data_IF_231863374134
#
_entry.id   IF_231863374134
#
_cell.length_a   1.000
_cell.length_b   1.000
_cell.length_c   1.000
_cell.angle_alpha   90.00
_cell.angle_beta   90.00
_cell.angle_gamma   90.00
#
_symmetry.space_group_name_H-M   'P 1'
#
loop_
_entity.id
_entity.type
_entity.pdbx_description
1 polymer ?
#
# COMPACT_ATOMS: atom_id res chain seq x y z
N UNK A 1 -3.13 47.00 4.94
CA UNK A 1 -3.22 45.88 5.27
C UNK A 1 -4.45 45.57 3.89
N UNK A 2 -4.03 44.11 3.29
CA UNK A 2 -4.87 43.81 1.69
C UNK A 2 -6.25 43.21 2.84
N UNK A 3 -7.12 43.07 3.03
CA UNK A 3 -8.04 42.01 3.20
C UNK A 3 -7.88 40.35 2.19
N UNK A 4 -8.06 39.59 3.08
CA UNK A 4 -8.20 38.04 2.35
C UNK A 4 -8.99 38.11 1.55
N UNK A 5 -8.79 37.43 0.45
CA UNK A 5 -10.10 37.28 -1.20
C UNK A 5 -10.89 36.46 -0.45
N UNK A 6 -11.88 36.37 -0.31
CA UNK A 6 -12.97 35.36 -0.10
C UNK A 6 -12.74 34.08 -0.95
N UNK A 7 -12.50 33.35 -0.69
CA UNK A 7 -12.04 32.03 -1.58
C UNK A 7 -13.88 31.71 -2.42
N UNK A 8 -13.87 31.59 -3.16
CA UNK A 8 -15.30 31.09 -3.71
C UNK A 8 -15.29 29.55 -3.36
N UNK A 9 -16.60 29.37 -2.53
CA UNK A 9 -17.10 28.26 -2.30
C UNK A 9 -17.45 27.51 -3.68
N UNK A 10 -16.63 26.56 -4.19
CA UNK A 10 -17.41 25.70 -5.68
C UNK A 10 -18.63 24.89 -4.56
N UNK A 11 -19.60 24.80 -5.36
CA UNK A 11 -20.68 24.08 -4.77
C UNK A 11 -20.45 22.81 -4.87
N UNK A 12 -21.20 21.88 -3.93
CA UNK A 12 -20.55 20.73 -4.07
C UNK A 12 -21.39 20.04 -5.38
N UNK A 13 -19.96 19.26 -5.39
CA UNK A 13 -20.03 17.95 -6.62
C UNK A 13 -20.55 17.17 -6.28
N UNK A 14 -22.16 17.21 -6.87
CA UNK A 14 -22.67 15.75 -6.91
C UNK A 14 -21.98 14.66 -8.03
N UNK A 15 -22.10 13.20 -7.88
CA UNK A 15 -20.87 12.70 -8.37
C UNK A 15 -22.59 12.06 -9.57
N UNK A 16 -22.55 11.90 -10.52
CA UNK A 16 -23.48 11.60 -11.41
C UNK A 16 -23.44 10.27 -11.84
N UNK A 17 -23.03 9.18 -11.10
CA UNK A 17 -23.19 7.90 -11.24
C UNK A 17 -24.22 7.31 -11.82
N UNK A 18 -24.15 6.05 -12.59
CA UNK A 18 -25.31 5.21 -13.23
C UNK A 18 -25.24 4.56 -11.67
N UNK A 19 -27.49 4.17 -11.47
CA UNK A 19 -27.71 3.67 -9.78
C UNK A 19 -27.74 2.32 -10.09
N UNK A 20 -26.85 1.94 -10.40
CA UNK A 20 -26.21 0.33 -10.71
C UNK A 20 -24.63 0.23 -10.83
N UNK A 21 -24.29 1.18 -10.77
CA UNK A 21 -22.79 1.44 -10.18
C UNK A 21 -22.46 0.32 -9.38
N UNK A 22 -21.32 -0.87 -9.26
CA UNK A 22 -21.19 -1.24 -8.06
C UNK A 22 -19.53 -0.78 -7.83
N UNK A 23 -18.75 -0.39 -8.48
CA UNK A 23 -17.40 -0.09 -8.26
C UNK A 23 -16.97 1.29 -8.89
N UNK A 24 -16.25 1.93 -8.28
CA UNK A 24 -15.41 3.48 -8.76
C UNK A 24 -14.77 4.02 -8.00
N UNK A 25 -13.85 4.65 -8.48
CA UNK A 25 -12.13 5.35 -7.69
C UNK A 25 -12.78 6.41 -7.92
N UNK A 26 -12.22 7.10 -6.82
CA UNK A 26 -12.76 8.46 -6.52
C UNK A 26 -11.29 9.40 -5.76
N UNK A 27 -10.12 9.83 -6.61
CA UNK A 27 -9.12 10.26 -6.30
C UNK A 27 -9.06 12.13 -6.24
N UNK A 28 -9.23 12.04 -4.92
CA UNK A 28 -8.86 13.63 -4.06
C UNK A 28 -7.66 14.35 -4.73
N UNK A 29 -7.61 16.08 -4.47
CA UNK A 29 -6.52 16.48 -4.63
C UNK A 29 -6.39 17.20 -3.28
N UNK A 30 -5.51 17.04 -2.50
CA UNK A 30 -5.60 17.53 -1.03
C UNK A 30 -3.94 18.36 -1.07
N UNK A 31 -4.37 19.49 -0.51
CA UNK A 31 -2.82 20.65 0.04
C UNK A 31 -2.59 21.28 0.87
N UNK A 32 -1.44 20.94 2.29
CA UNK A 32 -1.26 21.01 3.28
C UNK A 32 -1.25 22.69 3.55
N UNK A 33 -1.93 22.97 4.43
CA UNK A 33 -2.24 24.47 4.70
C UNK A 33 -0.66 24.96 5.04
N UNK A 34 0.28 24.14 5.53
CA UNK A 34 1.57 24.94 5.59
C UNK A 34 2.59 23.65 5.31
N UNK A 35 3.85 23.81 5.34
CA UNK A 35 4.53 22.26 5.58
C UNK A 35 4.46 21.81 6.70
N UNK A 36 4.57 20.60 6.60
CA UNK A 36 4.35 19.54 7.83
C UNK A 36 4.87 18.58 7.38
N UNK A 37 5.36 17.50 9.11
CA UNK A 37 5.72 16.33 9.09
C UNK A 37 4.46 15.19 8.92
N UNK A 38 4.21 14.38 9.06
CA UNK A 38 3.49 12.83 8.70
C UNK A 38 4.43 12.00 9.72
N UNK A 39 3.18 11.05 10.40
CA UNK A 39 3.94 10.48 11.12
C UNK A 39 4.16 9.10 10.31
N UNK A 40 4.81 8.42 10.15
CA UNK A 40 5.09 7.15 9.34
C UNK A 40 4.21 6.25 9.29
N UNK A 41 3.54 6.13 9.80
CA UNK A 41 1.44 5.39 9.55
C UNK A 41 0.59 6.26 9.01
N UNK A 42 0.70 7.23 8.79
CA UNK A 42 -0.12 8.13 7.83
C UNK A 42 -1.74 7.66 7.28
N UNK A 43 -1.00 6.44 6.58
CA UNK A 43 -2.50 5.43 5.98
C UNK A 43 -3.12 4.94 6.71
N UNK A 44 -3.38 4.68 8.11
CA UNK A 44 -3.51 4.45 8.90
C UNK A 44 -4.73 5.37 9.60
N UNK A 45 -4.31 6.89 9.42
CA UNK A 45 -4.67 7.54 9.82
C UNK A 45 -6.07 8.28 8.50
N UNK A 46 -5.51 7.77 7.64
CA UNK A 46 -6.55 8.13 6.34
C UNK A 46 -7.69 6.98 6.31
N UNK A 47 -7.01 6.13 6.85
CA UNK A 47 -8.05 4.49 7.01
C UNK A 47 -9.15 5.02 7.94
N UNK A 48 -8.61 5.70 9.33
CA UNK A 48 -9.51 6.11 10.48
C UNK A 48 -10.47 7.00 9.68
N UNK A 49 -9.93 7.99 9.67
CA UNK A 49 -10.13 9.25 8.57
C UNK A 49 -11.75 8.55 7.75
N UNK A 50 -11.73 8.15 6.74
CA UNK A 50 -12.48 7.58 5.71
C UNK A 50 -13.73 6.91 7.04
N UNK A 51 -13.45 5.35 7.53
CA UNK A 51 -14.41 5.22 8.44
C UNK A 51 -14.86 6.11 9.27
N UNK A 52 -14.51 7.15 9.98
CA UNK A 52 -14.89 8.15 10.63
C UNK A 52 -16.14 8.94 9.54
N UNK A 53 -15.90 9.50 8.73
CA UNK A 53 -17.12 9.65 7.51
C UNK A 53 -18.29 9.05 7.31
N UNK A 54 -17.25 7.62 7.18
CA UNK A 54 -18.86 6.33 6.89
C UNK A 54 -19.68 6.50 7.81
N UNK A 55 -19.12 6.41 9.55
CA UNK A 55 -20.02 6.53 10.91
C UNK A 55 -20.76 7.71 10.79
N UNK A 56 -20.39 8.53 11.01
CA UNK A 56 -21.15 10.05 10.25
C UNK A 56 -22.35 9.87 9.73
N UNK A 57 -22.46 9.41 8.78
CA UNK A 57 -23.62 9.23 7.66
C UNK A 57 -24.52 7.84 8.29
N UNK A 58 -23.54 6.95 7.82
CA UNK A 58 -24.37 5.62 8.05
C UNK A 58 -23.02 4.66 8.98
N UNK A 59 -23.39 5.11 10.46
CA UNK A 59 -23.00 3.71 11.62
C UNK A 59 -22.90 2.19 11.65
N UNK A 60 -23.78 1.68 11.11
CA UNK A 60 -23.97 0.25 10.52
C UNK A 60 -23.30 -0.28 9.48
N UNK A 61 -22.79 0.81 8.34
CA UNK A 61 -21.86 0.52 7.04
C UNK A 61 -20.64 0.42 7.61
N UNK A 62 -20.35 1.92 8.69
CA UNK A 62 -18.93 2.21 9.15
C UNK A 62 -18.83 0.51 10.30
N UNK A 63 -19.40 0.36 10.88
CA UNK A 63 -19.39 -1.23 11.60
C UNK A 63 -19.02 -2.26 10.37
N UNK A 64 -19.72 -2.32 9.78
CA UNK A 64 -19.53 -3.81 8.70
C UNK A 64 -18.06 -3.52 8.18
N UNK A 65 -17.79 -2.22 7.29
CA UNK A 65 -16.63 -2.13 7.00
C UNK A 65 -15.12 -2.03 7.50
N UNK A 66 -15.28 -2.30 9.40
CA UNK A 66 -14.55 -2.01 10.32
C UNK A 66 -14.43 -3.59 10.84
N UNK A 67 -15.84 -4.22 11.22
CA UNK A 67 -15.46 -5.41 11.84
C UNK A 67 -15.71 -6.80 11.15
N UNK A 68 -16.73 -6.20 9.41
CA UNK A 68 -16.82 -7.68 9.13
C UNK A 68 -15.49 -8.65 9.03
N UNK A 69 -15.88 -10.06 8.71
CA UNK A 69 -14.86 -11.04 8.41
C UNK A 69 -14.99 -11.13 6.81
N UNK A 70 -15.79 -10.72 6.17
CA UNK A 70 -15.38 -10.97 5.18
C UNK A 70 -14.34 -9.67 3.98
N UNK A 71 -14.41 -10.10 2.99
CA UNK A 71 -13.22 -9.05 1.91
C UNK A 71 -13.80 -7.52 1.83
N UNK A 72 -12.83 -6.56 2.77
CA UNK A 72 -13.43 -5.02 2.83
C UNK A 72 -13.86 -4.80 0.95
N UNK A 73 -14.47 -4.17 1.41
CA UNK A 73 -15.00 -3.50 0.04
C UNK A 73 -14.60 -2.20 -0.61
N UNK A 74 -13.91 -2.14 0.05
CA UNK A 74 -13.34 -0.68 -0.69
C UNK A 74 -11.20 -0.39 -0.41
N UNK A 75 -10.63 0.12 -1.06
CA UNK A 75 -9.52 0.52 -1.07
C UNK A 75 -8.92 1.78 -1.02
N UNK A 76 -7.69 2.29 -0.14
CA UNK A 76 -6.97 3.25 -0.31
C UNK A 76 -5.83 3.40 -0.95
N UNK A 77 -5.42 4.46 -1.19
CA UNK A 77 -3.99 4.83 -1.53
C UNK A 77 -3.56 5.48 -0.16
N UNK A 78 -1.63 5.08 -0.70
CA UNK A 78 -1.39 6.03 -0.05
C UNK A 78 -1.39 7.65 -0.43
N UNK A 79 -0.80 8.63 0.06
CA UNK A 79 -0.42 10.15 -0.60
C UNK A 79 0.81 9.91 -1.47
N UNK A 80 -0.03 10.49 -2.88
CA UNK A 80 1.35 10.38 -3.80
C UNK A 80 2.03 11.75 -4.37
N UNK A 81 3.50 11.34 -4.03
CA UNK A 81 4.05 12.34 -3.96
C UNK A 81 4.65 13.11 -2.64
N UNK A 82 4.21 12.13 -1.65
CA UNK A 82 5.14 12.18 -0.74
C UNK A 82 6.72 12.23 -0.35
N UNK A 83 7.42 12.92 0.04
CA UNK A 83 8.71 12.54 0.43
C UNK A 83 9.37 11.96 1.39
N UNK A 84 10.13 11.42 1.60
CA UNK A 84 10.70 10.93 2.72
C UNK A 84 11.96 12.14 3.22
N UNK A 85 11.88 12.29 4.34
CA UNK A 85 12.93 13.55 4.67
C UNK A 85 14.16 12.48 4.98
N UNK A 86 15.20 13.19 5.51
CA UNK A 86 16.80 12.46 5.66
C UNK A 86 16.40 11.95 7.11
N UNK A 87 15.49 12.36 8.30
CA UNK A 87 15.50 11.44 9.19
C UNK A 87 14.03 9.82 9.30
N UNK A 88 13.98 9.58 8.10
CA UNK A 88 12.34 8.69 7.57
C UNK A 88 11.14 9.14 7.55
N UNK A 89 11.01 10.37 8.49
CA UNK A 89 9.48 10.52 8.39
C UNK A 89 9.29 11.74 7.10
N UNK A 90 7.54 11.09 6.70
CA UNK A 90 7.37 11.64 5.38
C UNK A 90 6.98 13.00 5.84
N UNK A 91 6.94 13.88 4.41
CA UNK A 91 6.91 15.42 4.43
C UNK A 91 6.34 15.43 3.51
N UNK A 92 5.25 16.50 4.06
CA UNK A 92 4.37 17.39 3.19
C UNK A 92 5.28 19.03 2.80
N UNK A 93 4.89 19.28 1.65
CA UNK A 93 5.09 20.56 1.29
C UNK A 93 3.40 21.86 1.28
N UNK A 94 3.40 23.00 1.57
CA UNK A 94 2.55 23.35 1.21
C UNK A 94 2.05 23.99 0.05
N UNK A 95 3.08 24.18 -0.18
CA UNK A 95 3.29 24.70 -2.02
C UNK A 95 2.62 24.08 -2.81
N UNK A 96 2.45 22.80 -3.07
CA UNK A 96 2.08 21.60 -3.90
C UNK A 96 0.57 20.87 -3.37
N UNK A 97 -0.06 20.79 -4.49
CA UNK A 97 -0.53 19.39 -4.53
C UNK A 97 -0.56 17.82 -4.20
N UNK A 98 -1.12 17.08 -3.46
CA UNK A 98 -0.79 15.34 -3.18
C UNK A 98 -2.21 15.07 -3.59
N UNK A 99 -2.55 13.27 -4.12
CA UNK A 99 -3.16 13.05 -4.69
C UNK A 99 -3.47 11.43 -3.06
N UNK A 100 -4.74 11.70 -3.44
CA UNK A 100 -5.50 10.66 -2.46
C UNK A 100 -6.53 9.74 -3.13
N UNK A 101 -6.25 8.43 -3.83
CA UNK A 101 -7.15 7.86 -4.03
C UNK A 101 -8.33 6.40 -3.14
N UNK A 102 -9.50 6.40 -3.18
CA UNK A 102 -10.48 6.01 -2.71
C UNK A 102 -11.34 5.27 -3.25
N UNK A 103 -11.12 4.14 -3.40
CA UNK A 103 -11.79 3.09 -4.72
C UNK A 103 -13.01 1.93 -3.54
N UNK A 104 -14.36 2.56 -4.11
CA UNK A 104 -15.36 1.63 -4.03
C UNK A 104 -15.66 -0.22 -4.41
N UNK A 105 -15.73 -0.87 -3.67
CA UNK A 105 -15.93 -2.45 -4.51
C UNK A 105 -17.61 -3.02 -4.04
N UNK A 106 -18.34 -2.38 -3.70
CA UNK A 106 -19.91 -2.54 -3.58
C UNK A 106 -20.93 -1.24 -3.86
N UNK A 107 -22.34 -1.59 -4.22
CA UNK A 107 -22.84 -1.14 -4.69
C UNK A 107 -23.38 0.06 -3.14
N UNK A 108 -23.39 -0.84 -1.96
CA UNK A 108 -23.37 0.01 -0.65
C UNK A 108 -22.45 0.56 -0.43
N UNK A 109 -21.07 0.75 -0.94
CA UNK A 109 -20.05 1.83 -0.67
C UNK A 109 -20.24 3.11 -1.67
N UNK A 110 -20.70 2.41 -2.32
CA UNK A 110 -20.94 3.51 -4.09
C UNK A 110 -21.73 4.38 -3.45
N UNK A 111 -23.49 3.63 -3.46
CA UNK A 111 -24.31 4.83 -2.33
C UNK A 111 -23.97 5.66 -1.42
N UNK A 112 -23.43 4.77 -0.58
CA UNK A 112 -22.83 6.09 0.69
C UNK A 112 -21.75 7.08 0.16
N UNK A 113 -20.80 7.27 -0.80
CA UNK A 113 -19.95 8.05 -1.42
C UNK A 113 -20.69 9.07 -1.93
N UNK A 114 -21.53 8.52 -3.04
CA UNK A 114 -22.65 9.28 -3.95
C UNK A 114 -23.02 10.29 -2.62
N UNK A 115 -23.99 9.57 -1.49
CA UNK A 115 -25.04 10.52 -0.90
C UNK A 115 -23.65 11.42 -0.17
N UNK A 116 -22.59 11.06 0.17
CA UNK A 116 -21.45 11.55 1.14
C UNK A 116 -21.09 13.17 0.33
N UNK A 117 -20.96 13.20 -1.14
CA UNK A 117 -20.60 13.82 -2.39
C UNK A 117 -21.42 14.53 -2.42
N UNK A 118 -22.58 14.82 -1.23
CA UNK A 118 -24.01 15.97 -1.15
C UNK A 118 -23.11 17.09 -0.37
N UNK A 119 -22.69 16.99 0.23
CA UNK A 119 -21.87 17.54 1.60
C UNK A 119 -20.40 17.18 2.32
N UNK A 120 -19.89 17.52 1.23
CA UNK A 120 -18.65 16.54 1.51
C UNK A 120 -17.60 17.96 2.34
N UNK A 121 -16.70 16.88 2.80
CA UNK A 121 -15.93 17.59 3.95
C UNK A 121 -14.64 18.59 3.24
N UNK A 122 -14.44 19.75 3.70
CA UNK A 122 -13.17 20.81 3.33
C UNK A 122 -12.18 20.43 3.70
N UNK A 123 -11.92 19.53 4.54
CA UNK A 123 -10.59 18.89 5.53
C UNK A 123 -10.61 17.90 5.23
N UNK A 124 -8.91 17.31 5.77
CA UNK A 124 -8.94 16.09 6.09
C UNK A 124 -7.47 16.32 7.29
N UNK A 125 -7.58 15.89 8.37
CA UNK A 125 -6.44 16.02 9.68
C UNK A 125 -5.85 14.88 9.98
N UNK A 126 -4.58 15.04 9.87
CA UNK A 126 -3.63 13.60 10.01
C UNK A 126 -3.08 13.92 11.49
N UNK A 127 -3.34 13.78 12.19
CA UNK A 127 -2.72 13.87 13.83
C UNK A 127 -2.51 15.99 13.55
N UNK A 128 -2.63 16.69 13.53
CA UNK A 128 -2.32 17.82 13.25
C UNK A 128 -1.50 18.54 12.20
N UNK A 129 -2.22 17.24 10.88
CA UNK A 129 -1.64 17.70 9.71
C UNK A 129 -2.87 18.20 8.77
N UNK A 130 -3.16 19.42 9.04
CA UNK A 130 -4.85 19.33 8.24
C UNK A 130 -4.46 19.58 6.63
N UNK A 131 -5.03 19.21 6.05
CA UNK A 131 -5.02 18.96 4.33
C UNK A 131 -6.30 19.62 3.69
N UNK A 132 -6.54 20.45 3.10
CA UNK A 132 -7.32 21.34 2.32
C UNK A 132 -7.97 20.20 1.01
N UNK A 133 -8.94 19.92 0.92
CA UNK A 133 -9.55 18.99 -0.22
C UNK A 133 -9.82 20.33 -1.25
N UNK A 134 -8.82 20.02 -2.63
CA UNK A 134 -8.95 21.10 -3.44
C UNK A 134 -10.10 20.63 -4.55
N UNK A 135 -10.20 19.20 -4.88
CA UNK A 135 -11.00 18.93 -5.81
C UNK A 135 -11.56 17.23 -5.27
N UNK A 136 -12.17 16.55 -5.65
CA UNK A 136 -13.00 15.23 -5.47
C UNK A 136 -12.69 14.50 -6.55
N UNK A 137 -12.55 15.10 -7.70
CA UNK A 137 -11.72 14.09 -9.36
C UNK A 137 -12.85 13.44 -9.97
N UNK A 138 -14.01 14.06 -9.67
CA UNK A 138 -14.99 13.20 -10.28
C UNK A 138 -14.90 13.36 -11.96
N UNK A 139 -14.37 14.79 -12.64
CA UNK A 139 -14.59 14.90 -13.85
C UNK A 139 -13.52 13.70 -14.45
N UNK A 140 -12.28 13.48 -13.79
CA UNK A 140 -11.53 12.60 -14.75
C UNK A 140 -10.90 11.74 -13.56
N UNK A 141 -12.14 10.82 -13.25
CA UNK A 141 -11.95 9.48 -12.46
C UNK A 141 -10.68 8.46 -12.87
N UNK A 142 -9.79 8.39 -12.31
CA UNK A 142 -8.30 6.89 -12.58
C UNK A 142 -9.43 5.80 -12.64
N UNK A 143 -10.21 5.16 -11.88
CA UNK A 143 -11.34 4.08 -11.75
C UNK A 143 -13.06 4.57 -12.59
N UNK A 144 -13.52 4.82 -13.58
CA UNK A 144 -14.15 5.02 -13.40
C UNK A 144 -15.23 4.47 -13.23
N UNK A 145 -16.97 4.81 -12.99
CA UNK A 145 -18.06 4.07 -12.61
C UNK A 145 -18.05 2.99 -13.55
N UNK A 146 -18.36 1.93 -13.11
CA UNK A 146 -18.54 0.43 -13.65
C UNK A 146 -19.36 -0.58 -12.92
N UNK A 147 -19.90 -1.79 -13.40
CA UNK A 147 -20.40 -3.05 -12.81
C UNK A 147 -19.34 -3.96 -13.19
N UNK A 148 -19.62 -5.07 -12.04
CA UNK A 148 -19.07 -6.39 -12.05
C UNK A 148 -19.27 -7.04 -13.36
N UNK A 149 -20.56 -6.96 -14.07
CA UNK A 149 -21.61 -7.50 -15.59
C UNK A 149 -20.21 -6.66 -16.45
N UNK A 150 -20.63 -5.45 -16.43
CA UNK A 150 -19.52 -4.94 -17.68
C UNK A 150 -18.29 -5.18 -17.48
N UNK A 151 -17.24 -5.55 -16.30
CA UNK A 151 -15.81 -5.64 -15.87
C UNK A 151 -15.96 -7.87 -16.78
N UNK A 152 -17.26 -8.05 -16.93
CA UNK A 152 -16.96 -9.22 -16.96
C UNK A 152 -17.59 -9.72 -18.56
N UNK A 153 -18.14 -8.51 -19.11
CA UNK A 153 -18.77 -8.52 -20.41
C UNK A 153 -17.76 -7.85 -21.61
N UNK A 154 -16.89 -8.12 -21.96
CA UNK A 154 -15.65 -7.65 -22.50
C UNK A 154 -15.19 -8.36 -23.70
N UNK A 155 -15.12 -7.78 -24.83
CA UNK A 155 -14.80 -8.92 -26.28
C UNK A 155 -12.87 -9.16 -25.80
N UNK A 156 -13.17 -10.48 -25.88
CA UNK A 156 -11.63 -11.25 -25.43
C UNK A 156 -10.86 -11.05 -26.80
N UNK A 157 -9.63 -10.53 -26.85
CA UNK A 157 -8.62 -10.66 -27.60
C UNK A 157 -8.35 -12.32 -28.58
N UNK A 158 -7.88 -12.16 -29.40
CA UNK A 158 -6.79 -13.25 -30.43
C UNK A 158 -5.98 -14.21 -29.53
N UNK A 159 -5.63 -12.82 -28.65
CA UNK A 159 -4.00 -13.00 -27.90
C UNK A 159 -4.11 -12.62 -26.29
N UNK A 160 -5.21 -13.35 -25.84
CA UNK A 160 -5.50 -12.33 -23.97
C UNK A 160 -4.14 -12.49 -23.07
N UNK A 161 -3.70 -11.11 -22.99
CA UNK A 161 -2.89 -10.62 -22.45
C UNK A 161 -3.12 -9.61 -21.52
N UNK A 162 -2.64 -9.52 -20.14
CA UNK A 162 -2.14 -8.42 -19.35
C UNK A 162 -1.57 -7.95 -18.52
N UNK A 163 -0.97 -6.63 -18.84
CA UNK A 163 0.00 -5.71 -17.99
C UNK A 163 -0.67 -5.17 -16.78
N UNK A 164 0.01 -5.40 -15.57
CA UNK A 164 -0.45 -5.02 -14.58
C UNK A 164 0.75 -4.09 -14.04
N UNK A 165 0.82 -3.04 -13.33
CA UNK A 165 2.02 -1.93 -12.84
C UNK A 165 1.86 -1.92 -11.17
N UNK A 166 2.30 -1.82 -10.31
CA UNK A 166 2.23 -1.60 -8.90
C UNK A 166 2.89 -0.80 -8.05
N UNK A 167 2.11 0.09 -8.30
CA UNK A 167 2.29 1.64 -7.88
C UNK A 167 2.57 2.08 -6.18
N UNK A 168 2.06 0.89 -5.35
CA UNK A 168 2.95 0.67 -3.59
C UNK A 168 3.14 -0.71 -3.59
N UNK A 169 3.88 -0.95 -2.47
CA UNK A 169 4.16 -2.61 -1.80
C UNK A 169 3.24 -3.40 -1.64
N UNK A 170 3.32 -4.40 -2.66
CA UNK A 170 2.59 -5.27 -2.77
C UNK A 170 3.00 -6.31 -2.60
N UNK A 171 2.31 -7.49 -1.56
CA UNK A 171 2.70 -8.46 -0.88
C UNK A 171 1.99 -9.15 -0.97
N UNK A 172 2.00 -10.74 -0.75
CA UNK A 172 1.32 -11.92 -0.40
C UNK A 172 1.46 -12.48 0.78
N UNK A 173 0.82 -13.52 1.48
CA UNK A 173 0.95 -13.72 2.49
C UNK A 173 1.09 -15.45 2.36
N UNK A 174 2.41 -15.94 2.70
CA UNK A 174 2.50 -17.63 2.19
C UNK A 174 3.00 -18.43 3.26
N UNK A 175 2.70 -19.14 4.25
CA UNK A 175 2.88 -19.72 5.54
C UNK A 175 2.92 -18.70 6.60
N UNK A 176 2.67 -17.64 6.53
CA UNK A 176 2.59 -17.15 7.94
C UNK A 176 3.80 -15.90 7.72
N UNK A 177 4.57 -16.15 6.39
CA UNK A 177 5.69 -14.95 5.76
C UNK A 177 5.03 -14.41 5.09
N UNK A 178 5.67 -13.07 4.71
CA UNK A 178 5.50 -12.14 3.31
C UNK A 178 5.75 -12.67 2.10
N UNK A 179 5.44 -12.80 0.81
CA UNK A 179 5.86 -13.27 -0.04
C UNK A 179 5.67 -11.91 -1.32
N UNK A 180 6.86 -11.06 -1.47
CA UNK A 180 6.84 -10.24 -2.40
C UNK A 180 6.77 -10.47 -3.61
N UNK A 181 6.48 -11.81 -4.46
CA UNK A 181 6.39 -11.84 -5.76
C UNK A 181 4.98 -12.16 -6.31
N UNK A 182 5.00 -11.42 -7.38
CA UNK A 182 3.48 -11.38 -8.06
C UNK A 182 3.46 -12.99 -9.40
N UNK A 183 3.75 -14.00 -8.12
CA UNK A 183 3.04 -15.23 -9.42
C UNK A 183 1.26 -15.20 -9.71
N UNK A 184 1.47 -16.01 -10.89
CA UNK A 184 -0.28 -15.88 -11.02
C UNK A 184 -1.16 -16.36 -10.29
N UNK A 185 -0.97 -17.58 -9.91
CA UNK A 185 -1.57 -17.91 -8.46
C UNK A 185 -2.12 -17.02 -7.54
N UNK A 186 -0.86 -16.76 -7.18
CA UNK A 186 -1.48 -15.24 -6.04
C UNK A 186 -1.78 -13.83 -6.34
N UNK A 187 -1.76 -13.64 -7.93
CA UNK A 187 -2.33 -12.65 -8.46
C UNK A 187 -3.78 -12.87 -8.57
N UNK A 188 -4.38 -13.94 -9.07
CA UNK A 188 -5.96 -14.23 -9.23
C UNK A 188 -6.39 -14.68 -8.47
N UNK A 189 -5.74 -15.14 -7.31
CA UNK A 189 -6.34 -15.71 -6.11
C UNK A 189 -6.94 -14.67 -5.22
N UNK A 190 -5.31 -13.06 -5.20
CA UNK A 190 -6.52 -11.78 -4.31
C UNK A 190 -7.46 -11.33 -5.87
N UNK A 191 -7.52 -11.67 -6.50
CA UNK A 191 -9.22 -10.72 -7.24
C UNK A 191 -9.83 -11.69 -6.74
N UNK A 192 -9.86 -12.66 -7.56
CA UNK A 192 -10.88 -13.98 -7.27
C UNK A 192 -12.33 -13.80 -5.64
N UNK A 193 -11.01 -13.98 -4.65
CA UNK A 193 -12.04 -13.45 -3.82
C UNK A 193 -12.76 -12.11 -3.34
N UNK A 194 -12.54 -11.55 -3.96
CA UNK A 194 -13.16 -9.86 -4.17
C UNK A 194 -14.18 -10.24 -5.16
N UNK A 195 -13.85 -10.96 -6.24
CA UNK A 195 -15.02 -11.07 -7.12
C UNK A 195 -15.97 -12.08 -6.29
N UNK A 196 -15.89 -13.17 -5.91
CA UNK A 196 -17.01 -13.78 -5.51
C UNK A 196 -17.59 -13.16 -4.52
N UNK A 197 -16.71 -12.33 -3.28
CA UNK A 197 -17.55 -11.61 -2.30
C UNK A 197 -18.82 -10.51 -2.72
N UNK A 198 -18.11 -9.84 -3.90
CA UNK A 198 -19.16 -8.98 -4.14
C UNK A 198 -19.86 -8.61 -5.62
N UNK A 199 -19.42 -9.82 -6.38
CA UNK A 199 -19.68 -10.02 -8.10
C UNK A 199 -21.08 -10.58 -7.84
N UNK A 200 -21.96 -10.84 -7.25
CA UNK A 200 -22.57 -11.90 -7.17
C UNK A 200 -23.20 -13.43 -8.17
N UNK A 201 -21.37 -13.62 -8.28
CA UNK A 201 -20.96 -14.70 -9.47
C UNK A 201 -19.98 -15.06 -8.48
N UNK A 202 -19.94 -16.49 -7.96
CA UNK A 202 -19.08 -17.22 -7.27
C UNK A 202 -18.29 -18.57 -8.78
N UNK A 203 -17.14 -18.20 -8.29
CA UNK A 203 -16.61 -19.32 -9.07
C UNK A 203 -15.79 -20.15 -7.79
N UNK A 204 -15.24 -21.65 -8.15
CA UNK A 204 -14.92 -22.72 -7.67
C UNK A 204 -13.21 -22.05 -7.66
N UNK A 205 -13.07 -21.45 -6.26
CA UNK A 205 -11.44 -21.02 -6.34
C UNK A 205 -10.43 -22.03 -6.66
N UNK A 206 -11.07 -23.45 -6.47
CA UNK A 206 -9.67 -24.35 -6.21
C UNK A 206 -9.21 -25.11 -7.92
N UNK A 207 -10.46 -24.98 -8.56
CA UNK A 207 -10.48 -25.46 -9.71
C UNK A 207 -9.98 -24.24 -11.04
N UNK A 208 -10.55 -23.06 -10.74
CA UNK A 208 -9.61 -21.87 -11.53
C UNK A 208 -8.58 -21.76 -10.80
N UNK A 209 -8.17 -21.59 -9.79
CA UNK A 209 -6.61 -21.61 -9.55
C UNK A 209 -5.79 -22.80 -10.29
N UNK A 210 -5.80 -23.54 -10.06
CA UNK A 210 -4.93 -25.02 -10.78
C UNK A 210 -5.28 -24.45 -12.20
N UNK A 211 -6.31 -24.15 -12.85
CA UNK A 211 -6.18 -23.70 -13.96
C UNK A 211 -5.19 -22.29 -14.22
N UNK A 212 -5.24 -21.42 -13.39
CA UNK A 212 -4.50 -20.17 -13.67
C UNK A 212 -2.77 -20.73 -13.41
N UNK A 213 -2.40 -22.06 -12.98
CA UNK A 213 -0.85 -22.22 -12.63
C UNK A 213 -0.66 -22.90 -13.68
N UNK A 214 -1.42 -23.73 -14.38
CA UNK A 214 -1.30 -24.55 -15.67
C UNK A 214 -1.01 -23.56 -17.17
N UNK A 215 -2.30 -22.81 -16.60
CA UNK A 215 -2.81 -21.68 -18.39
C UNK A 215 -1.52 -20.55 -18.27
N UNK A 216 -1.37 -19.59 -17.42
CA UNK A 216 -1.06 -18.72 -17.14
C UNK A 216 0.51 -18.25 -17.54
N UNK A 217 1.47 -17.67 -18.42
CA UNK A 217 2.81 -17.68 -18.58
C UNK A 217 3.38 -16.20 -18.25
N UNK A 218 4.09 -15.80 -17.31
CA UNK A 218 4.80 -14.88 -17.09
C UNK A 218 5.50 -14.47 -18.38
N UNK A 219 5.35 -13.57 -19.25
CA UNK A 219 5.69 -13.32 -20.50
C UNK A 219 6.89 -11.91 -20.55
N UNK A 220 6.62 -10.73 -19.29
CA UNK A 220 7.47 -9.80 -18.89
C UNK A 220 7.43 -9.36 -17.76
N UNK A 221 8.43 -8.91 -16.82
CA UNK A 221 8.44 -8.26 -15.67
C UNK A 221 9.38 -7.21 -15.36
N UNK A 222 9.11 -6.34 -14.63
CA UNK A 222 10.21 -5.62 -13.98
C UNK A 222 9.95 -5.49 -12.40
N UNK A 223 10.87 -5.63 -11.63
CA UNK A 223 9.91 -5.95 -10.30
C UNK A 223 11.14 -5.66 -9.69
N UNK A 224 10.82 -4.36 -8.18
CA UNK A 224 11.93 -4.42 -7.19
C UNK A 224 11.02 -4.69 -5.83
N UNK A 225 11.94 -5.47 -5.04
CA UNK A 225 11.28 -5.61 -3.41
C UNK A 225 11.93 -4.54 -2.58
N UNK A 226 10.42 -4.45 -1.46
CA UNK A 226 10.71 -2.93 -0.89
C UNK A 226 10.04 -3.68 -0.34
N UNK A 227 10.67 -2.77 1.39
CA UNK A 227 10.29 -2.86 2.60
C UNK A 227 9.20 -1.66 3.56
N UNK A 228 8.30 -1.71 3.62
CA UNK A 228 7.69 -0.30 4.18
C UNK A 228 6.81 -1.22 5.90
N UNK A 229 6.58 0.46 6.23
CA UNK A 229 5.90 0.21 7.15
C UNK A 229 4.71 -0.12 7.09
N UNK A 230 3.78 -0.81 7.80
CA UNK A 230 2.28 -1.54 7.65
C UNK A 230 1.09 -1.18 8.65
N UNK A 231 0.65 -0.65 8.83
CA UNK A 231 -0.51 -0.68 9.66
C UNK A 231 -0.17 -0.19 11.34
N UNK A 232 -0.45 -0.96 12.55
CA UNK A 232 -0.29 -0.09 13.49
C UNK A 232 1.30 -0.73 14.25
N UNK A 233 1.57 -2.21 14.10
CA UNK A 233 3.27 -2.21 14.53
C UNK A 233 3.61 -3.30 13.04
N UNK A 234 4.77 -3.82 12.63
CA UNK A 234 5.53 -4.28 11.86
C UNK A 234 5.80 -4.00 10.57
N UNK A 235 6.46 -4.32 9.69
CA UNK A 235 6.91 -4.07 8.43
C UNK A 235 6.64 -5.03 7.31
N UNK A 236 6.24 -4.83 5.84
CA UNK A 236 5.47 -5.62 5.00
C UNK A 236 7.12 -5.67 3.91
N UNK A 237 7.67 -6.79 3.73
CA UNK A 237 8.50 -6.84 2.50
C UNK A 237 7.58 -7.48 1.52
N UNK A 238 7.31 -6.30 0.81
CA UNK A 238 6.55 -6.19 -0.96
C UNK A 238 7.45 -6.17 -2.30
N UNK A 239 6.98 -5.82 -3.01
CA UNK A 239 6.95 -5.55 -4.60
C UNK A 239 6.59 -4.35 -4.59
N UNK A 240 7.00 -3.51 -5.66
CA UNK A 240 6.41 -2.63 -6.96
C UNK A 240 7.20 -2.70 -8.14
N UNK A 241 6.92 -2.58 -9.04
CA UNK A 241 7.36 -2.05 -10.72
C UNK A 241 6.00 -2.73 -11.74
N UNK A 242 6.38 -3.87 -12.25
CA UNK A 242 5.53 -4.04 -13.29
C UNK A 242 5.31 -5.26 -14.16
N UNK A 243 3.98 -6.19 -14.45
CA UNK A 243 4.51 -7.49 -14.65
C UNK A 243 3.22 -7.58 -16.03
N UNK A 244 3.82 -8.40 -16.72
CA UNK A 244 3.32 -8.79 -18.31
C UNK A 244 2.95 -9.95 -18.02
N UNK A 245 1.75 -10.96 -18.57
CA UNK A 245 1.09 -12.47 -18.12
C UNK A 245 0.12 -12.43 -19.82
N UNK A 246 0.05 -13.82 -20.17
CA UNK A 246 -0.45 -14.53 -20.96
C UNK A 246 -1.21 -15.46 -20.71
N UNK A 247 -2.10 -16.26 -21.72
CA UNK A 247 -2.21 -17.39 -21.48
C UNK A 247 -1.68 -18.59 -22.70
N UNK A 248 -1.55 -19.64 -22.24
CA UNK A 248 -1.13 -20.62 -23.47
C UNK A 248 -1.88 -20.72 -24.37
N UNK A 249 -1.94 -21.43 -25.17
CA UNK A 249 -2.28 -21.84 -26.14
C UNK A 249 -3.89 -23.00 -25.81
N UNK A 250 -3.51 -23.86 -25.03
CA UNK A 250 -4.46 -25.25 -24.07
C UNK A 250 -5.30 -24.25 -23.72
N UNK A 251 -4.91 -23.14 -22.78
CA UNK A 251 -5.93 -22.45 -21.97
C UNK A 251 -7.08 -21.65 -22.35
N UNK A 252 -6.88 -21.55 -24.20
CA UNK A 252 -7.91 -20.58 -25.09
C UNK A 252 -9.21 -21.87 -24.93
N UNK A 253 -8.70 -22.88 -24.62
CA UNK A 253 -9.81 -24.03 -25.01
C UNK A 253 -11.28 -23.81 -24.07
N UNK A 254 -10.70 -22.97 -22.61
CA UNK A 254 -11.89 -23.03 -21.64
C UNK A 254 -12.26 -21.77 -21.61
N UNK A 255 -13.01 -21.00 -22.56
CA UNK A 255 -13.74 -19.88 -22.84
C UNK A 255 -14.21 -19.35 -21.97
N UNK A 256 -14.73 -19.78 -20.38
CA UNK A 256 -14.79 -18.89 -19.53
C UNK A 256 -14.26 -18.70 -18.15
N UNK A 257 -13.28 -19.51 -18.47
CA UNK A 257 -11.84 -19.42 -17.60
C UNK A 257 -11.18 -18.21 -18.21
N UNK A 258 -11.05 -18.14 -19.60
CA UNK A 258 -10.33 -16.96 -19.88
C UNK A 258 -11.27 -15.47 -19.96
N UNK A 259 -12.26 -15.59 -19.89
CA UNK A 259 -13.38 -14.69 -19.93
C UNK A 259 -13.03 -14.31 -18.47
N UNK A 260 -13.15 -14.79 -16.90
CA UNK A 260 -13.17 -14.49 -15.69
C UNK A 260 -11.33 -14.15 -15.90
N UNK A 261 -10.39 -14.70 -16.22
CA UNK A 261 -9.20 -14.18 -16.45
C UNK A 261 -8.71 -12.92 -16.94
N UNK A 262 -9.83 -11.94 -17.73
CA UNK A 262 -9.82 -10.83 -18.72
C UNK A 262 -10.78 -9.84 -17.82
N UNK A 263 -11.53 -10.32 -16.63
CA UNK A 263 -12.46 -10.01 -15.76
C UNK A 263 -11.57 -9.41 -14.53
N UNK A 264 -11.06 -10.33 -14.53
CA UNK A 264 -10.26 -10.27 -12.76
C UNK A 264 -9.25 -9.56 -13.16
N UNK A 265 -8.52 -9.29 -14.15
CA UNK A 265 -7.22 -8.59 -14.82
C UNK A 265 -7.81 -6.91 -14.81
N UNK A 266 -8.84 -6.83 -15.26
CA UNK A 266 -10.01 -5.61 -15.01
C UNK A 266 -10.21 -4.72 -13.61
N UNK A 267 -10.65 -5.93 -13.23
CA UNK A 267 -10.74 -5.46 -11.75
C UNK A 267 -9.60 -5.41 -10.97
N UNK A 268 -8.35 -5.52 -11.23
CA UNK A 268 -7.31 -5.15 -10.55
C UNK A 268 -6.67 -4.29 -10.02
N UNK A 269 -7.15 -3.11 -10.81
CA UNK A 269 -7.22 -1.36 -10.42
C UNK A 269 -7.76 -0.54 -10.01
N UNK A 270 -9.03 -1.24 -9.27
CA UNK A 270 -10.63 -1.03 -8.67
C UNK A 270 -9.73 -1.85 -7.22
N UNK A 271 -9.30 -3.11 -7.38
CA UNK A 271 -9.81 -3.87 -5.29
C UNK A 271 -8.50 -4.14 -5.25
N UNK A 272 -7.21 -3.86 -6.03
CA UNK A 272 -5.69 -3.89 -5.33
C UNK A 272 -5.45 -5.20 -5.86
N UNK A 273 -3.92 -5.38 -5.48
CA UNK A 273 -3.33 -6.62 -5.37
C UNK A 273 -2.77 -7.14 -4.02
N UNK A 274 -3.24 -7.92 -3.74
CA UNK A 274 -2.66 -8.91 -1.80
C UNK A 274 -3.48 -7.91 -0.84
N UNK A 275 -2.84 -8.12 0.06
CA UNK A 275 -3.08 -8.13 1.66
C UNK A 275 -2.44 -6.01 1.79
N UNK A 276 -3.41 -6.17 2.61
CA UNK A 276 -3.40 -4.36 3.28
C UNK A 276 -3.77 -3.13 2.46
N UNK A 277 -4.59 -3.53 1.34
CA UNK A 277 -5.23 -2.37 0.21
C UNK A 277 -5.90 -1.43 0.72
N UNK A 278 -6.67 -1.66 2.00
CA UNK A 278 -7.17 -0.69 2.70
C UNK A 278 -6.14 0.54 3.70
N UNK A 279 -4.98 -0.17 3.67
CA UNK A 279 -4.02 0.88 4.24
C UNK A 279 -3.04 1.58 3.05
N UNK A 280 -3.51 1.54 1.82
CA UNK A 280 -2.36 1.90 1.03
C UNK A 280 -1.53 1.08 0.57
N UNK A 281 -1.59 -0.24 0.68
CA UNK A 281 -1.08 -1.23 -0.49
C UNK A 281 -1.40 -1.13 -1.30
N UNK A 282 -0.65 -2.52 -2.47
CA UNK A 282 -1.34 -3.23 -3.41
C UNK A 282 -1.76 -2.05 -4.37
N UNK A 283 -1.77 -1.04 -4.38
CA UNK A 283 -2.18 0.14 -5.43
C UNK A 283 -1.56 -0.67 -6.55
N UNK A 284 -2.71 -1.14 -7.79
CA UNK A 284 -2.19 -1.31 -8.98
C UNK A 284 -3.21 -0.99 -10.47
N UNK A 285 -2.31 -0.77 -11.22
CA UNK A 285 -2.78 -0.22 -12.56
C UNK A 285 -2.93 -1.06 -14.02
N UNK A 286 -3.88 -1.38 -14.69
CA UNK A 286 -3.81 -1.59 -16.28
C UNK A 286 -2.48 -0.98 -16.82
N UNK A 287 -2.10 -1.85 -17.65
CA UNK A 287 -0.96 -1.32 -18.68
C UNK A 287 0.45 -1.86 -18.06
N UNK A 288 1.56 -1.82 -18.64
CA UNK A 288 2.71 -1.73 -18.94
C UNK A 288 3.41 0.10 -18.00
N UNK A 289 3.58 0.35 -16.78
CA UNK A 289 4.29 1.21 -16.55
C UNK A 289 5.37 1.31 -15.86
N UNK A 290 6.61 0.92 -16.26
CA UNK A 290 8.04 1.11 -15.48
C UNK A 290 7.63 3.15 -15.02
N UNK A 291 7.42 2.86 -13.97
CA UNK A 291 8.12 3.96 -13.27
C UNK A 291 9.16 3.72 -13.18
N UNK A 292 9.73 4.90 -13.16
CA UNK A 292 11.18 5.43 -13.67
C UNK A 292 12.16 4.82 -12.59
N UNK A 293 12.85 3.54 -12.75
CA UNK A 293 14.16 2.97 -12.51
C UNK A 293 15.18 4.30 -11.91
N UNK A 294 14.30 5.49 -11.62
CA UNK A 294 15.73 5.79 -10.55
C UNK A 294 16.09 4.19 -9.44
N UNK A 295 16.85 3.92 -9.69
CA UNK A 295 17.82 2.92 -8.88
C UNK A 295 17.37 3.60 -7.75
N UNK A 296 17.24 2.86 -6.78
CA UNK A 296 17.27 3.45 -5.06
C UNK A 296 18.61 4.26 -4.78
N UNK A 297 18.98 5.57 -5.16
CA UNK A 297 20.21 6.28 -4.40
C UNK A 297 19.46 5.30 -3.01
N UNK A 298 20.41 4.27 -2.68
CA UNK A 298 20.36 3.94 -1.65
C UNK A 298 19.93 4.46 -0.34
N UNK A 299 18.55 4.42 0.12
CA UNK A 299 18.20 5.02 1.17
C UNK A 299 19.09 5.36 2.50
N UNK A 300 19.31 6.05 2.91
CA UNK A 300 20.14 6.17 4.29
C UNK A 300 19.74 4.71 5.15
N UNK A 301 17.84 4.73 5.14
CA UNK A 301 17.49 3.30 5.85
C UNK A 301 17.95 2.06 5.22
N UNK A 302 18.41 2.19 4.21
CA UNK A 302 18.35 0.53 3.12
C UNK A 302 20.23 0.38 4.18
N UNK A 303 20.74 1.62 3.87
CA UNK A 303 22.18 1.22 4.15
C UNK A 303 22.32 1.20 5.40
N UNK A 304 21.44 1.51 6.52
CA UNK A 304 21.30 1.71 8.17
C UNK A 304 20.97 0.04 7.96
N UNK A 305 19.90 -0.19 7.73
CA UNK A 305 19.26 -1.96 7.55
C UNK A 305 20.55 -2.83 6.80
N UNK A 306 21.30 -2.65 5.83
CA UNK A 306 22.60 -3.52 4.97
C UNK A 306 23.47 -3.63 6.64
N UNK A 307 23.77 -2.53 6.97
CA UNK A 307 24.81 -2.13 7.94
C UNK A 307 23.94 -2.77 9.41
N UNK A 308 23.18 -2.38 9.65
CA UNK A 308 22.92 -3.49 10.95
C UNK A 308 22.72 -5.09 10.51
N UNK A 309 22.60 -5.58 9.60
CA UNK A 309 22.20 -6.93 9.40
C UNK A 309 23.76 -7.14 9.67
N UNK A 310 24.92 -6.96 8.87
CA UNK A 310 26.33 -7.16 8.71
C UNK A 310 26.78 -7.24 10.04
N UNK A 311 26.76 -6.40 10.37
CA UNK A 311 27.37 -6.04 12.59
C UNK A 311 26.48 -7.30 13.41
N UNK A 312 25.33 -7.42 13.10
CA UNK A 312 24.15 -8.62 14.03
C UNK A 312 25.05 -9.67 13.35
N UNK A 313 25.33 -9.81 11.97
CA UNK A 313 25.96 -11.37 11.82
C UNK A 313 27.56 -11.49 12.22
N UNK A 314 28.17 -10.87 12.23
CA UNK A 314 29.57 -10.18 12.99
C UNK A 314 29.76 -10.80 14.51
N UNK A 315 28.51 -9.97 14.96
CA UNK A 315 28.70 -10.18 16.68
C UNK A 315 28.44 -11.66 17.01
N UNK A 316 27.26 -11.86 16.29
CA UNK A 316 26.84 -13.33 16.66
C UNK A 316 28.39 -14.42 16.32
N UNK A 317 28.96 -14.49 14.77
CA UNK A 317 30.00 -15.65 14.69
C UNK A 317 31.32 -15.46 15.54
N UNK A 318 31.20 -13.80 16.62
CA UNK A 318 32.21 -13.61 17.37
C UNK A 318 31.88 -14.69 19.03
N UNK A 319 30.27 -15.01 18.85
CA UNK A 319 29.87 -15.39 20.26
C UNK A 319 30.04 -16.67 20.42
N UNK A 320 30.90 -17.34 21.05
CA UNK A 320 31.18 -18.83 21.06
C UNK A 320 30.12 -19.54 22.09
N UNK A 321 29.17 -19.29 22.40
CA UNK A 321 28.03 -19.54 23.09
C UNK A 321 26.28 -19.18 22.44
N UNK A 322 25.91 -20.45 21.98
CA UNK A 322 24.99 -20.37 21.76
C UNK A 322 23.27 -19.74 22.48
N UNK A 323 23.33 -18.93 23.23
CA UNK A 323 22.18 -18.80 23.89
C UNK A 323 21.18 -18.37 22.85
N UNK A 324 20.17 -18.98 21.84
CA UNK A 324 19.44 -18.66 20.78
C UNK A 324 18.68 -17.27 21.09
N UNK A 325 18.06 -17.11 21.66
CA UNK A 325 17.77 -15.77 21.50
C UNK A 325 17.89 -14.96 22.42
N UNK A 326 18.57 -14.98 23.42
CA UNK A 326 19.16 -13.73 24.33
C UNK A 326 20.56 -13.25 23.55
N UNK A 327 21.27 -14.25 23.13
CA UNK A 327 22.39 -13.75 22.69
C UNK A 327 21.98 -12.85 21.05
N UNK A 328 21.40 -13.17 20.35
CA UNK A 328 20.57 -11.97 18.94
C UNK A 328 20.09 -11.57 19.38
N UNK A 329 19.02 -11.04 20.62
CA UNK A 329 18.90 -9.73 21.56
C UNK A 329 19.64 -8.98 20.89
N UNK A 330 20.72 -9.14 22.26
CA UNK A 330 21.90 -8.49 22.57
C UNK A 330 23.08 -8.22 21.38
N UNK A 331 23.21 -9.04 20.03
CA UNK A 331 23.78 -9.16 18.99
C UNK A 331 22.83 -7.72 17.98
N UNK A 332 21.86 -7.77 18.10
CA UNK A 332 20.69 -7.09 17.27
C UNK A 332 21.15 -5.64 17.92
N UNK A 333 20.94 -5.31 18.76
CA UNK A 333 20.64 -4.13 19.96
C UNK A 333 22.38 -3.87 19.78
N UNK A 334 23.33 -4.57 20.20
CA UNK A 334 24.16 -3.67 19.39
C UNK A 334 24.98 -3.02 18.13
N UNK A 335 24.62 -3.89 17.36
CA UNK A 335 24.44 -3.92 16.26
C UNK A 335 23.35 -2.36 15.45
N UNK A 336 22.68 -2.16 15.96
CA UNK A 336 21.16 -0.82 16.00
C UNK A 336 21.80 0.36 16.57
N UNK A 337 22.77 0.17 18.06
CA UNK A 337 23.41 1.29 18.32
C UNK A 337 24.34 1.66 17.33
N UNK A 338 25.23 0.84 17.07
CA UNK A 338 26.55 0.86 16.77
C UNK A 338 26.12 2.02 15.02
N UNK A 339 25.09 1.53 13.98
CA UNK A 339 24.60 1.45 13.27
C UNK A 339 24.14 3.09 12.94
N UNK A 340 23.37 3.16 13.83
CA UNK A 340 23.27 4.31 13.94
C UNK A 340 23.85 5.20 14.63
N UNK A 341 24.92 5.19 14.97
CA UNK A 341 25.82 5.98 15.82
C UNK A 341 26.51 6.29 14.65
N UNK A 342 26.65 5.71 13.32
CA UNK A 342 27.74 5.84 12.39
C UNK A 342 27.29 7.01 11.23
N UNK A 343 26.10 6.83 11.28
CA UNK A 343 25.27 7.52 10.59
C UNK A 343 24.86 9.16 11.27
N UNK A 344 25.96 8.99 12.15
CA UNK A 344 25.32 10.55 12.98
C UNK A 344 24.41 10.93 14.10
N UNK A 345 23.72 9.55 14.52
CA UNK A 345 22.66 9.79 15.41
C UNK A 345 23.04 10.13 16.95
N UNK A 346 22.90 10.76 17.46
CA UNK A 346 23.06 11.36 18.79
C UNK A 346 22.52 10.00 19.84
N UNK A 347 23.81 9.46 21.25
CA UNK A 347 23.45 8.52 21.89
C UNK A 347 22.25 8.90 22.85
N UNK A 348 21.79 9.54 22.81
CA UNK A 348 20.00 9.98 23.65
C UNK A 348 19.30 9.88 22.53
N UNK A 349 19.32 10.16 21.71
CA UNK A 349 18.18 9.83 21.25
C UNK A 349 18.11 8.28 21.08
N UNK A 350 19.12 7.67 20.83
CA UNK A 350 19.28 6.38 20.21
C UNK A 350 19.00 5.32 21.76
N UNK A 351 18.95 6.23 22.73
CA UNK A 351 18.86 5.84 24.02
C UNK A 351 17.23 5.59 24.36
N UNK A 352 16.49 6.68 23.94
CA UNK A 352 15.13 7.01 24.33
C UNK A 352 14.49 6.07 23.18
N UNK A 353 14.74 5.74 22.07
CA UNK A 353 13.66 4.63 21.04
C UNK A 353 13.84 3.68 21.43
N UNK A 354 15.38 3.20 22.19
CA UNK A 354 15.39 2.02 22.36
C UNK A 354 14.98 1.59 23.48
N UNK A 355 14.14 2.82 24.50
CA UNK A 355 13.86 2.24 25.56
C UNK A 355 14.75 1.98 26.69
N UNK A 356 15.99 2.89 26.23
CA UNK A 356 17.53 2.47 27.27
C UNK A 356 17.93 3.47 28.24
N UNK A 357 18.36 3.15 29.32
CA UNK A 357 18.65 4.22 29.63
C UNK A 357 20.23 5.02 29.66
N UNK A 358 20.50 6.03 28.81
CA UNK A 358 21.72 6.60 28.25
C UNK A 358 22.67 6.04 28.48
N UNK A 359 23.36 5.96 30.23
CA UNK A 359 24.35 5.07 30.18
C UNK A 359 24.21 3.80 29.91
N UNK A 360 23.28 2.94 29.56
CA UNK A 360 23.44 1.54 29.15
C UNK A 360 23.69 1.76 27.21
N UNK A 361 23.19 2.58 27.10
CA UNK A 361 23.38 2.74 25.08
C UNK A 361 24.93 3.07 24.86
N UNK A 362 25.45 4.23 25.88
CA UNK A 362 26.79 4.67 25.73
C UNK A 362 27.72 3.08 26.22
N UNK A 363 27.01 2.15 26.95
CA UNK A 363 28.10 1.33 26.89
C UNK A 363 28.10 -0.05 26.02
N UNK A 364 26.72 0.17 25.44
CA UNK A 364 26.33 -0.99 24.61
C UNK A 364 27.31 -0.22 23.17
N UNK A 365 27.45 0.67 23.23
CA UNK A 365 28.37 1.58 21.91
C UNK A 365 29.59 1.23 22.02
N UNK A 366 30.26 1.25 23.30
CA UNK A 366 31.67 1.19 23.29
C UNK A 366 32.07 -0.34 23.05
N UNK A 367 31.20 -0.98 23.40
CA UNK A 367 31.50 -2.87 23.50
C UNK A 367 31.30 -2.96 21.93
N UNK A 368 30.42 -2.50 21.46
CA UNK A 368 29.69 -2.46 19.92
C UNK A 368 31.29 -2.12 18.62
N UNK A 369 31.59 -1.34 18.98
CA UNK A 369 32.59 -0.50 18.49
C UNK A 369 34.05 -1.35 18.56
N UNK A 370 34.50 -1.72 19.89
CA UNK A 370 35.41 -2.47 20.30
C UNK A 370 35.43 -4.03 19.52
N UNK A 371 33.96 -4.70 19.60
CA UNK A 371 33.91 -6.12 18.46
C UNK A 371 34.17 -5.61 17.51
N UNK A 372 33.16 -4.71 16.71
CA UNK A 372 33.59 -4.77 15.38
C UNK A 372 34.99 -4.16 14.91
N UNK A 373 35.98 -3.50 15.81
CA UNK A 373 37.80 -3.55 14.85
C UNK A 373 38.19 -4.13 13.73
N UNK A 374 37.34 -4.97 13.41
CA UNK A 374 37.71 -6.21 12.53
C UNK A 374 37.06 -6.17 11.01
N UNK A 375 35.79 -5.50 10.94
CA UNK A 375 34.82 -5.19 10.00
C UNK A 375 34.91 -3.88 9.47
N UNK A 376 35.31 -3.99 8.29
CA UNK A 376 35.32 -2.39 7.61
C UNK A 376 34.15 -1.90 7.53
#
# INVERSE_FOLDING_TARGET
MPRPRATVQKTPAAANWPADTQLVGLTLQLQPYADSTLYPQYTIGLHAWLLDQVRQMNPELSAYLHDGESEKPFTISALQGVEIAPGGSPRLRGDRPYTWTITALSQPVVTWLTDWLRQPPQTIDLRGAPLRILDWGLTNSVHPPTTYEQLFDVAIPPNPAIALSFLSPTSFRRHKHHFPLPVPVNLFHSYLRRWNDFSEVEYDQEDFLDWIDRSVIITRHHLQSVKTVAGKRGSVTGFTGAIEISLSKTALEDSEYVQLFMALGRLAPYCGTGHKTTFGLGQTRLGWSSAETEAPQSTLQDLLAQRIAALTEHFLTQRKRTGGERAMAIAETWATILARRELGESLQDIAEDLGLRYETAKTYAKLARKAAEALP
#
